data_IF_419256917261
#
_entry.id   IF_419256917261
#
_cell.length_a   1.000
_cell.length_b   1.000
_cell.length_c   1.000
_cell.angle_alpha   90.00
_cell.angle_beta   90.00
_cell.angle_gamma   90.00
#
_symmetry.space_group_name_H-M   'P 1'
#
loop_
_entity.id
_entity.type
_entity.pdbx_description
1 polymer ?
#
# COMPACT_ATOMS: atom_id res chain seq x y z
N UNK A 1 -11.13 -12.18 16.20
CA UNK A 1 -10.46 -11.16 16.31
C UNK A 1 -11.80 -9.93 16.83
N UNK A 2 -10.74 -9.16 17.65
CA UNK A 2 -11.16 -8.02 18.13
C UNK A 2 -10.92 -6.39 17.91
N UNK A 3 -12.25 -5.41 17.41
CA UNK A 3 -11.74 -3.82 17.09
C UNK A 3 -10.91 -3.13 18.49
N UNK A 4 -9.70 -3.06 18.70
CA UNK A 4 -9.30 -2.29 19.66
C UNK A 4 -9.21 -0.51 19.51
N UNK A 5 -8.83 -0.45 18.17
CA UNK A 5 -9.49 0.93 17.78
C UNK A 5 -9.58 1.21 17.01
N UNK A 6 -10.29 2.68 16.43
CA UNK A 6 -10.43 2.65 15.10
C UNK A 6 -9.63 3.36 14.24
N UNK A 7 -8.22 3.11 13.15
CA UNK A 7 -7.10 4.25 13.02
C UNK A 7 -7.92 5.52 12.11
N UNK A 8 -8.41 6.83 12.74
CA UNK A 8 -8.66 7.52 12.26
C UNK A 8 -7.67 8.56 10.93
N UNK A 9 -8.15 9.40 10.52
CA UNK A 9 -7.56 9.99 8.80
C UNK A 9 -6.92 8.31 8.04
N UNK A 10 -7.25 7.19 8.23
CA UNK A 10 -6.83 6.76 7.16
C UNK A 10 -7.59 6.64 6.03
N UNK A 11 -7.57 6.92 4.76
CA UNK A 11 -8.46 6.78 3.79
C UNK A 11 -7.75 5.36 2.57
N UNK A 12 -8.58 4.37 2.47
CA UNK A 12 -8.58 3.72 1.18
C UNK A 12 -8.27 4.36 0.32
N UNK A 13 -7.44 4.32 -0.58
CA UNK A 13 -6.75 5.07 -2.07
C UNK A 13 -6.85 3.76 -3.22
N UNK A 14 -6.13 4.03 -4.50
CA UNK A 14 -5.91 3.19 -5.59
C UNK A 14 -4.68 4.25 -5.89
N UNK A 15 -3.83 4.08 -5.92
CA UNK A 15 -2.41 4.30 -6.52
C UNK A 15 -1.64 3.23 -7.28
N UNK A 16 -1.44 4.03 -8.86
CA UNK A 16 -0.38 3.79 -9.51
C UNK A 16 0.81 3.14 -8.95
N UNK A 17 1.42 1.86 -9.13
CA UNK A 17 2.45 1.47 -8.37
C UNK A 17 2.86 0.67 -9.39
N UNK A 18 4.44 1.12 -9.56
CA UNK A 18 5.70 0.00 -10.00
C UNK A 18 6.47 -0.79 -9.13
N UNK A 19 6.35 -1.85 -9.98
CA UNK A 19 7.53 -2.70 -9.11
C UNK A 19 8.44 -3.58 -10.23
N UNK A 20 10.03 -3.70 -9.60
CA UNK A 20 10.72 -4.28 -10.39
C UNK A 20 10.90 -5.98 -9.87
N UNK A 21 10.09 -6.52 -10.75
CA UNK A 21 9.91 -7.94 -11.00
C UNK A 21 11.05 -8.45 -11.87
N UNK A 22 11.83 -9.52 -11.48
CA UNK A 22 13.10 -9.37 -12.36
C UNK A 22 13.81 -8.24 -12.73
N UNK A 23 14.20 -8.48 -14.20
CA UNK A 23 14.51 -7.53 -15.05
C UNK A 23 13.50 -6.53 -15.81
N UNK A 24 12.16 -6.77 -15.03
CA UNK A 24 10.84 -6.24 -15.65
C UNK A 24 10.62 -5.07 -14.93
N UNK A 25 10.41 -3.76 -15.26
CA UNK A 25 9.28 -2.54 -14.79
C UNK A 25 7.44 -3.08 -15.07
N UNK A 26 6.86 -3.80 -13.81
CA UNK A 26 5.67 -4.01 -13.63
C UNK A 26 4.75 -2.61 -13.03
N UNK A 27 3.59 -2.15 -13.44
CA UNK A 27 3.08 -0.93 -12.62
C UNK A 27 1.34 -1.64 -12.65
N UNK A 28 0.93 -1.21 -11.88
CA UNK A 28 -0.70 -1.93 -11.73
C UNK A 28 -1.59 -0.93 -10.71
N UNK A 29 -3.02 -0.55 -10.91
CA UNK A 29 -3.37 -0.05 -10.40
C UNK A 29 -3.77 -0.73 -8.89
N UNK A 30 -3.25 -0.14 -7.71
CA UNK A 30 -2.95 -1.07 -6.15
C UNK A 30 -3.41 -0.36 -5.20
N UNK A 31 -4.32 -1.49 -4.74
CA UNK A 31 -5.33 -0.49 -3.41
C UNK A 31 -4.17 -0.23 -2.16
N UNK A 32 -3.95 0.85 -1.50
CA UNK A 32 -3.30 1.32 -0.72
C UNK A 32 -4.07 2.19 0.60
N UNK A 33 -3.44 2.18 1.38
CA UNK A 33 -4.07 3.07 2.62
C UNK A 33 -3.11 4.15 2.69
N UNK A 34 -3.64 4.93 2.58
CA UNK A 34 -3.54 6.71 2.81
C UNK A 34 -3.11 6.84 4.62
N UNK A 35 -2.02 6.99 5.34
CA UNK A 35 -2.29 6.85 6.65
C UNK A 35 -1.04 7.87 6.90
N UNK A 36 -1.31 9.33 7.64
CA UNK A 36 -0.33 9.83 8.60
C UNK A 36 0.28 10.57 6.97
N UNK A 37 0.23 10.58 6.35
CA UNK A 37 0.64 11.08 4.78
C UNK A 37 1.62 9.96 3.71
N UNK A 38 1.44 8.92 4.60
CA UNK A 38 2.10 7.50 3.91
C UNK A 38 1.22 6.93 3.45
N UNK A 39 1.98 5.90 2.10
CA UNK A 39 1.13 5.51 1.00
C UNK A 39 1.90 4.10 1.15
N UNK A 40 0.59 3.14 2.03
CA UNK A 40 0.69 1.50 2.03
C UNK A 40 0.11 0.55 1.30
N UNK A 41 1.21 0.07 0.25
CA UNK A 41 0.03 -0.81 -0.51
C UNK A 41 -0.93 -1.78 0.70
N UNK A 42 -1.88 -2.49 0.08
CA UNK A 42 -2.29 -3.59 0.68
C UNK A 42 -2.19 -5.01 -0.01
N UNK A 43 -1.21 -4.41 -1.35
CA UNK A 43 -0.83 -5.91 -2.41
C UNK A 43 0.42 -5.33 -3.23
N UNK A 44 0.93 -6.25 -3.47
CA UNK A 44 2.17 -5.85 -4.98
C UNK A 44 1.19 -5.20 -6.08
N UNK A 45 1.68 -5.32 -7.31
CA UNK A 45 1.38 -5.09 -8.71
C UNK A 45 0.55 -6.30 -9.42
N UNK A 46 1.67 -7.13 -8.37
CA UNK A 46 1.34 -8.69 -9.15
C UNK A 46 0.31 -9.69 -8.06
N UNK A 47 -0.51 -9.05 -7.40
CA UNK A 47 -1.37 -9.64 -6.39
C UNK A 47 -0.62 -10.26 -5.21
N UNK A 48 0.20 -10.23 -4.77
CA UNK A 48 0.69 -10.65 -3.36
C UNK A 48 0.37 -9.75 -2.32
N UNK A 49 0.30 -10.06 -1.17
CA UNK A 49 -0.51 -9.23 -0.25
C UNK A 49 0.44 -8.80 0.44
N UNK A 50 0.23 -7.56 1.12
CA UNK A 50 1.35 -7.00 1.62
C UNK A 50 0.41 -6.49 3.48
N UNK A 51 1.26 -6.46 4.11
CA UNK A 51 0.95 -6.94 5.46
C UNK A 51 0.76 -4.70 5.95
N UNK A 52 -0.09 -4.58 6.10
CA UNK A 52 -0.61 -2.72 6.10
C UNK A 52 0.53 -2.69 7.39
N UNK A 53 1.65 -2.31 7.88
CA UNK A 53 2.68 -1.68 8.94
C UNK A 53 3.11 -0.22 7.92
N UNK A 54 3.60 0.73 8.81
CA UNK A 54 4.85 1.69 8.60
C UNK A 54 6.17 1.66 7.62
N UNK A 55 6.40 0.23 7.94
CA UNK A 55 7.62 0.16 7.36
C UNK A 55 7.26 -0.70 5.99
N UNK A 56 6.43 -1.11 5.42
CA UNK A 56 5.61 -1.18 3.95
C UNK A 56 5.44 0.61 3.33
N UNK A 57 5.16 1.65 4.22
CA UNK A 57 5.24 2.81 3.53
C UNK A 57 6.00 3.20 2.37
N UNK A 58 5.43 3.66 1.13
CA UNK A 58 5.61 4.12 0.17
C UNK A 58 5.51 5.87 0.02
N UNK A 59 6.95 6.11 0.32
CA UNK A 59 6.72 8.00 0.41
C UNK A 59 6.63 8.47 -1.08
N UNK A 60 5.37 9.29 -0.91
CA UNK A 60 5.19 9.87 -2.38
C UNK A 60 6.45 11.00 -2.58
N UNK A 61 7.10 11.07 -3.87
CA UNK A 61 8.10 11.86 -4.14
C UNK A 61 7.56 13.43 -4.74
#
# INVERSE_FOLDING_TARGET
>A
MNVLRVLENAKVIIADLQVNLDDKKHSSPTLCVQYEGDIIPLNTPDGRPILMNLENAIKPT
#
